data_IF_965362409521
#
_entry.id   IF_965362409521
#
_cell.length_a   1.000
_cell.length_b   1.000
_cell.length_c   1.000
_cell.angle_alpha   90.00
_cell.angle_beta   90.00
_cell.angle_gamma   90.00
#
_symmetry.space_group_name_H-M   'P 1'
#
loop_
_entity.id
_entity.type
_entity.pdbx_description
1 polymer ?
#
# COMPACT_ATOMS: atom_id res chain seq x y z
N UNK A 1 33.98 -17.50 14.55
CA UNK A 1 32.99 -18.59 13.32
C UNK A 1 32.93 -19.90 14.35
N UNK A 2 31.62 -19.79 14.04
CA UNK A 2 30.84 -20.76 15.13
C UNK A 2 31.45 -22.44 14.30
N UNK A 3 31.76 -23.69 15.55
CA UNK A 3 32.16 -24.65 15.12
C UNK A 3 31.38 -25.42 14.11
N UNK A 4 29.45 -24.66 14.35
CA UNK A 4 28.82 -25.91 13.78
C UNK A 4 28.69 -26.00 12.03
N UNK A 5 29.41 -24.69 11.79
CA UNK A 5 29.04 -23.88 10.48
C UNK A 5 30.43 -24.30 9.64
N UNK A 6 31.19 -25.03 10.45
CA UNK A 6 32.52 -25.59 9.92
C UNK A 6 32.16 -27.42 9.22
N UNK A 7 30.84 -27.84 10.28
CA UNK A 7 30.59 -29.15 10.51
C UNK A 7 29.29 -29.33 8.85
N UNK A 8 28.54 -28.31 8.84
CA UNK A 8 27.99 -28.04 7.92
C UNK A 8 28.44 -28.37 6.58
N UNK A 9 29.48 -27.04 6.05
CA UNK A 9 30.71 -27.08 4.86
C UNK A 9 31.08 -28.43 5.09
N UNK A 10 31.29 -29.00 5.65
CA UNK A 10 32.65 -30.06 5.07
C UNK A 10 31.78 -32.01 5.31
N UNK A 11 30.90 -31.67 6.20
CA UNK A 11 30.01 -33.11 5.85
C UNK A 11 28.59 -32.84 4.96
N UNK A 12 28.25 -32.18 4.71
CA UNK A 12 27.17 -32.04 4.03
C UNK A 12 27.53 -31.22 2.52
N UNK A 13 28.43 -30.18 2.62
CA UNK A 13 28.52 -29.47 1.39
C UNK A 13 29.51 -30.18 0.62
N UNK A 14 30.65 -30.55 1.16
CA UNK A 14 31.59 -30.90 0.73
C UNK A 14 31.51 -32.48 -0.77
N UNK A 15 31.74 -32.04 -2.16
CA UNK A 15 31.42 -32.75 -3.04
C UNK A 15 30.05 -33.28 -3.36
N UNK A 16 28.94 -32.35 -2.75
CA UNK A 16 27.91 -32.47 -3.25
C UNK A 16 27.64 -31.37 -4.89
N UNK A 17 26.94 -31.65 -5.94
CA UNK A 17 26.21 -30.60 -6.65
C UNK A 17 24.95 -30.67 -6.93
N UNK A 18 24.12 -30.08 -6.48
CA UNK A 18 22.68 -30.19 -6.71
C UNK A 18 22.37 -28.86 -8.11
N UNK A 19 21.28 -29.44 -8.83
CA UNK A 19 21.01 -29.12 -10.35
C UNK A 19 19.73 -27.82 -10.11
N UNK A 20 19.11 -27.84 -8.81
CA UNK A 20 18.04 -27.10 -8.76
C UNK A 20 18.07 -26.90 -6.87
N UNK A 21 17.36 -25.96 -6.55
CA UNK A 21 16.91 -25.19 -5.09
C UNK A 21 16.13 -26.43 -4.90
N UNK A 22 15.20 -27.28 -4.95
CA UNK A 22 14.45 -28.07 -4.44
C UNK A 22 14.88 -29.62 -4.38
N UNK A 23 16.29 -30.07 -5.17
CA UNK A 23 16.92 -30.99 -4.69
C UNK A 23 17.81 -30.78 -3.00
N UNK A 24 18.45 -29.54 -3.46
CA UNK A 24 19.05 -28.88 -2.35
C UNK A 24 18.39 -29.23 -0.83
N UNK A 25 17.45 -28.61 -1.02
CA UNK A 25 16.28 -28.90 0.52
C UNK A 25 16.04 -30.00 0.73
N UNK A 26 15.52 -30.77 -0.46
CA UNK A 26 15.27 -32.29 -0.19
C UNK A 26 16.47 -33.13 0.48
N UNK A 27 17.63 -32.96 -0.11
CA UNK A 27 18.99 -33.24 0.31
C UNK A 27 19.07 -33.26 1.96
N UNK A 28 18.97 -31.93 2.14
CA UNK A 28 19.41 -31.46 3.73
C UNK A 28 18.64 -32.04 4.52
N UNK A 29 16.93 -31.85 3.85
CA UNK A 29 15.64 -32.39 5.07
C UNK A 29 16.89 -33.71 5.38
N UNK A 30 16.92 -34.77 4.43
CA UNK A 30 17.39 -35.94 4.61
C UNK A 30 18.84 -36.19 5.65
N UNK A 31 19.94 -35.37 4.95
CA UNK A 31 20.63 -35.51 6.00
C UNK A 31 20.96 -34.42 7.07
N UNK A 32 19.88 -34.35 7.61
CA UNK A 32 18.99 -34.10 9.44
C UNK A 32 18.88 -34.43 9.93
N UNK A 33 18.00 -35.38 9.21
CA UNK A 33 17.18 -36.46 9.73
C UNK A 33 18.17 -37.74 9.80
N UNK A 34 18.89 -37.96 9.23
CA UNK A 34 19.86 -38.89 9.29
C UNK A 34 21.48 -38.64 9.81
N UNK A 35 22.18 -38.78 8.95
CA UNK A 35 23.68 -38.56 9.16
C UNK A 35 23.89 -37.22 10.35
N UNK A 36 23.01 -36.13 10.15
CA UNK A 36 23.81 -35.13 11.11
C UNK A 36 22.41 -35.15 12.44
N UNK A 37 21.20 -35.54 12.59
CA UNK A 37 20.55 -35.87 13.65
C UNK A 37 20.45 -37.03 14.68
N UNK A 38 20.96 -37.92 14.25
CA UNK A 38 21.53 -38.96 14.75
C UNK A 38 22.34 -39.15 14.94
N UNK A 39 24.03 -38.79 15.02
CA UNK A 39 25.25 -38.45 15.72
C UNK A 39 25.46 -38.05 17.31
N UNK A 40 26.19 -38.58 17.75
CA UNK A 40 26.28 -37.86 19.18
C UNK A 40 26.84 -36.89 19.15
N UNK A 41 26.38 -35.52 19.63
CA UNK A 41 27.34 -34.50 19.65
C UNK A 41 27.82 -34.21 20.70
N UNK A 42 29.44 -33.37 20.34
CA UNK A 42 30.32 -33.44 21.34
C UNK A 42 29.87 -32.71 22.73
N UNK A 43 29.17 -31.57 22.63
CA UNK A 43 28.39 -30.70 23.89
C UNK A 43 27.59 -31.59 24.79
N UNK A 44 26.82 -32.02 23.79
CA UNK A 44 25.51 -32.69 24.89
C UNK A 44 25.39 -33.98 24.71
N UNK A 45 26.58 -34.76 24.24
CA UNK A 45 26.67 -36.21 24.80
C UNK A 45 25.29 -37.09 23.92
N UNK A 46 24.20 -36.69 23.38
CA UNK A 46 23.56 -37.12 22.89
C UNK A 46 23.16 -36.98 21.40
N UNK A 47 22.08 -37.36 20.90
CA UNK A 47 21.48 -37.72 19.36
C UNK A 47 20.34 -36.19 19.33
N UNK A 48 21.11 -35.46 18.62
CA UNK A 48 20.06 -33.99 18.55
C UNK A 48 18.48 -33.99 17.78
N UNK A 49 18.23 -35.20 17.27
CA UNK A 49 17.01 -35.71 16.28
C UNK A 49 16.39 -35.75 18.12
N UNK A 50 16.99 -36.76 18.87
CA UNK A 50 16.09 -37.58 19.57
C UNK A 50 15.79 -36.13 20.94
N UNK A 51 17.31 -35.39 20.91
CA UNK A 51 16.69 -34.24 21.56
C UNK A 51 16.01 -33.41 21.64
N UNK A 52 15.47 -33.37 20.27
CA UNK A 52 14.33 -32.58 19.82
C UNK A 52 12.98 -32.87 20.10
N UNK A 53 12.87 -34.33 19.39
CA UNK A 53 11.59 -34.93 19.55
C UNK A 53 11.33 -35.46 21.15
N UNK A 54 11.93 -34.96 22.02
CA UNK A 54 11.97 -35.88 23.45
C UNK A 54 11.06 -33.85 24.25
N UNK A 55 12.33 -33.17 24.00
CA UNK A 55 12.67 -32.46 24.64
C UNK A 55 11.70 -31.24 24.26
N UNK A 56 12.53 -31.11 23.40
CA UNK A 56 12.36 -29.09 22.33
C UNK A 56 10.81 -29.41 21.54
N UNK A 57 10.34 -30.31 21.05
CA UNK A 57 9.29 -30.10 19.94
C UNK A 57 8.04 -29.81 20.46
N UNK A 58 7.83 -29.44 21.72
CA UNK A 58 6.43 -29.43 22.49
C UNK A 58 7.05 -27.79 23.26
N UNK A 59 7.81 -27.45 23.07
CA UNK A 59 8.43 -25.93 23.43
C UNK A 59 7.40 -25.08 22.42
N UNK A 60 7.70 -25.09 21.01
CA UNK A 60 7.50 -23.75 20.41
C UNK A 60 5.93 -23.46 20.40
N UNK A 61 5.24 -22.49 20.82
CA UNK A 61 4.20 -21.62 20.74
C UNK A 61 3.75 -21.58 19.19
N UNK A 62 2.96 -21.82 18.89
CA UNK A 62 2.01 -22.01 17.88
C UNK A 62 2.66 -20.97 16.61
N UNK A 63 2.99 -21.48 15.55
CA UNK A 63 3.72 -20.57 14.79
C UNK A 63 2.55 -19.69 14.39
N UNK A 64 3.11 -18.10 14.65
CA UNK A 64 2.61 -16.77 14.28
C UNK A 64 2.48 -17.32 12.60
N UNK A 65 1.29 -16.44 12.23
CA UNK A 65 0.60 -16.15 10.65
C UNK A 65 2.15 -16.33 9.90
N UNK A 66 1.92 -15.95 8.56
CA UNK A 66 2.92 -16.39 7.56
C UNK A 66 3.84 -14.93 7.78
N UNK A 67 4.87 -14.90 8.04
CA UNK A 67 5.86 -14.00 8.35
C UNK A 67 6.17 -12.69 6.77
N UNK A 68 5.82 -11.50 7.63
CA UNK A 68 5.32 -10.32 6.68
C UNK A 68 7.07 -10.19 5.60
N UNK A 69 7.12 -10.29 4.83
CA UNK A 69 8.45 -10.36 3.92
C UNK A 69 8.58 -8.84 3.90
N UNK A 70 9.27 -7.99 4.17
CA UNK A 70 9.70 -6.24 4.03
C UNK A 70 10.57 -6.36 2.44
N UNK A 71 9.75 -5.17 1.91
CA UNK A 71 10.86 -4.58 1.08
C UNK A 71 11.46 -4.03 1.09
N UNK A 72 12.90 -3.62 0.75
CA UNK A 72 13.49 -2.64 1.17
C UNK A 72 13.66 -1.93 -0.40
N UNK A 73 13.71 -0.46 -0.32
CA UNK A 73 13.89 0.64 -1.43
C UNK A 73 14.77 1.71 -0.89
N UNK A 74 15.43 2.51 -1.98
CA UNK A 74 15.93 3.42 -1.99
C UNK A 74 14.80 4.85 -2.64
N UNK A 75 13.93 6.00 -1.95
CA UNK A 75 13.16 6.25 -2.26
C UNK A 75 13.75 8.23 -2.23
N UNK A 76 13.31 8.65 -3.42
CA UNK A 76 13.62 9.75 -3.16
C UNK A 76 12.55 11.03 -2.50
N UNK A 77 12.66 11.75 -2.34
CA UNK A 77 11.59 12.77 -1.81
C UNK A 77 11.87 14.05 -3.17
N UNK A 78 10.31 13.95 -3.46
CA UNK A 78 10.36 14.56 -5.17
C UNK A 78 9.86 16.11 -4.59
N UNK A 79 10.36 17.15 -5.22
CA UNK A 79 9.67 18.73 -4.34
C UNK A 79 7.91 18.60 -4.48
N UNK A 80 7.28 17.57 -4.51
CA UNK A 80 6.40 17.73 -4.31
C UNK A 80 5.66 16.75 -2.77
N UNK A 81 7.03 17.56 -1.91
CA UNK A 81 6.80 16.49 -0.59
C UNK A 81 6.48 15.11 -0.48
N UNK A 82 6.41 14.16 -1.79
CA UNK A 82 5.99 13.06 -1.75
C UNK A 82 7.47 12.10 -1.96
N UNK A 83 7.30 10.57 -1.70
CA UNK A 83 8.26 9.47 -1.75
C UNK A 83 7.23 8.70 -2.19
N UNK A 84 7.93 7.97 -3.32
CA UNK A 84 7.00 6.86 -4.31
C UNK A 84 7.35 5.54 -3.68
N UNK A 85 6.63 4.40 -3.19
CA UNK A 85 7.01 3.56 -2.51
C UNK A 85 6.01 2.19 -3.41
N UNK A 86 6.62 1.17 -3.44
CA UNK A 86 5.40 0.45 -4.24
C UNK A 86 4.49 0.97 -4.91
N UNK A 87 4.49 2.01 -5.70
CA UNK A 87 4.04 2.83 -6.42
C UNK A 87 2.91 3.36 -5.95
N UNK A 88 3.13 3.85 -4.70
CA UNK A 88 2.31 4.75 -4.00
C UNK A 88 3.20 5.71 -3.17
N UNK A 89 2.36 6.94 -3.31
CA UNK A 89 3.05 7.99 -2.80
C UNK A 89 2.85 8.06 -1.24
N UNK A 90 3.91 9.08 -0.19
CA UNK A 90 3.78 8.83 1.00
C UNK A 90 4.71 10.31 1.44
N UNK A 91 3.98 11.05 2.33
CA UNK A 91 4.42 12.70 1.92
C UNK A 91 5.57 12.89 3.44
N UNK A 92 6.44 13.40 2.60
CA UNK A 92 7.67 13.73 4.04
C UNK A 92 7.51 15.45 4.52
N UNK A 93 8.41 15.74 5.42
CA UNK A 93 8.61 17.15 5.98
C UNK A 93 9.42 17.73 4.69
N UNK A 94 9.05 18.97 4.73
CA UNK A 94 9.77 19.82 3.98
C UNK A 94 11.32 19.83 4.05
N UNK A 95 11.73 19.76 5.34
CA UNK A 95 13.22 19.81 5.16
C UNK A 95 13.81 18.56 3.97
N UNK A 96 13.42 17.57 4.12
CA UNK A 96 13.47 16.36 2.89
C UNK A 96 13.90 16.16 1.87
N UNK A 97 12.94 17.27 1.14
CA UNK A 97 12.95 17.67 -0.35
C UNK A 97 14.40 17.40 -0.93
N UNK A 98 13.91 16.34 -1.97
CA UNK A 98 15.78 16.05 -2.81
C UNK A 98 16.76 14.77 -1.69
N UNK A 99 16.55 14.41 -0.82
CA UNK A 99 17.09 13.61 -0.22
C UNK A 99 16.88 12.45 -0.83
N UNK A 100 17.59 11.33 -0.19
CA UNK A 100 17.11 9.50 -0.16
C UNK A 100 16.60 8.83 1.08
N UNK A 101 16.32 7.92 0.84
CA UNK A 101 15.71 7.68 1.89
C UNK A 101 16.03 6.10 2.04
N UNK A 102 15.84 5.26 2.55
CA UNK A 102 16.14 3.62 2.48
C UNK A 102 14.84 3.38 3.77
N UNK A 103 13.78 2.59 2.58
CA UNK A 103 12.78 2.35 2.91
C UNK A 103 12.09 1.21 3.40
N UNK A 104 11.79 0.61 4.27
CA UNK A 104 10.98 -0.69 4.82
C UNK A 104 9.70 -0.40 4.93
N UNK A 105 8.95 -1.75 3.46
CA UNK A 105 8.06 -1.41 3.50
C UNK A 105 7.38 -2.99 3.68
N UNK A 106 6.53 -2.93 5.18
CA UNK A 106 6.24 -4.05 5.49
C UNK A 106 4.14 -4.11 4.84
N UNK A 107 3.93 -5.03 4.98
CA UNK A 107 2.22 -5.13 4.41
C UNK A 107 1.39 -4.35 5.42
N UNK A 108 1.54 -4.15 6.30
CA UNK A 108 1.15 -2.88 7.20
C UNK A 108 1.95 -1.54 7.24
N UNK A 109 3.16 -1.24 7.04
CA UNK A 109 3.47 -0.22 7.53
C UNK A 109 4.89 0.41 6.40
N UNK A 110 5.09 2.12 6.24
CA UNK A 110 5.94 1.32 5.54
C UNK A 110 7.29 3.18 6.74
N UNK A 111 7.91 2.55 6.60
CA UNK A 111 9.20 3.25 7.28
C UNK A 111 10.56 3.93 6.56
N UNK A 112 10.07 4.94 6.74
CA UNK A 112 11.72 5.74 6.13
C UNK A 112 12.94 6.01 7.10
N UNK A 113 13.94 6.08 7.04
CA UNK A 113 15.07 5.58 7.16
C UNK A 113 16.05 6.89 6.31
N UNK A 114 16.57 7.44 7.59
CA UNK A 114 18.05 8.55 6.58
C UNK A 114 19.17 8.40 7.39
N UNK A 115 20.29 7.70 6.94
CA UNK A 115 21.61 7.31 7.76
C UNK A 115 21.00 6.55 8.99
N UNK A 116 20.23 5.00 8.51
CA UNK A 116 19.87 4.44 9.80
C UNK A 116 18.66 5.33 10.90
N UNK A 117 18.59 6.05 10.81
CA UNK A 117 17.71 7.25 11.53
C UNK A 117 16.16 6.98 10.89
N UNK A 118 15.16 6.25 12.22
CA UNK A 118 13.81 6.27 11.69
C UNK A 118 13.20 7.67 11.76
N UNK A 119 12.89 8.71 10.65
CA UNK A 119 12.93 9.48 10.31
C UNK A 119 10.93 9.81 10.13
N UNK A 120 10.13 8.78 9.69
CA UNK A 120 8.81 8.58 9.87
C UNK A 120 8.17 7.56 9.39
N UNK A 121 6.57 7.26 9.51
CA UNK A 121 6.47 6.08 9.48
C UNK A 121 5.22 6.41 8.98
N UNK A 122 4.44 5.57 7.78
CA UNK A 122 3.25 5.80 7.40
C UNK A 122 2.18 4.14 7.35
N UNK A 123 0.98 4.39 7.51
CA UNK A 123 0.44 2.79 7.08
C UNK A 123 0.65 2.60 5.53
N UNK A 124 0.28 1.46 5.60
CA UNK A 124 0.59 0.77 3.84
C UNK A 124 -0.88 1.13 2.81
N UNK A 125 -0.07 1.56 1.84
CA UNK A 125 -1.59 2.02 0.67
C UNK A 125 -1.42 1.40 -0.66
N UNK A 126 -2.18 0.73 -1.23
CA UNK A 126 -2.81 -0.02 -2.19
C UNK A 126 -1.71 0.63 -3.15
N UNK A 127 -1.04 0.18 -4.49
CA UNK A 127 -1.10 0.65 -5.64
C UNK A 127 -2.13 1.97 -6.04
N UNK A 128 -1.48 3.50 -6.39
CA UNK A 128 -1.75 4.26 -6.74
C UNK A 128 -2.49 4.95 -5.87
N UNK A 129 -2.29 4.77 -4.45
CA UNK A 129 -2.83 5.27 -2.79
C UNK A 129 -1.90 6.30 -2.42
N UNK A 130 -2.37 7.36 -1.66
CA UNK A 130 -1.56 8.21 -1.34
C UNK A 130 -2.00 8.35 0.50
N UNK A 131 -0.39 8.73 1.34
CA UNK A 131 -0.67 8.75 2.50
C UNK A 131 -0.14 10.46 2.58
N UNK A 132 -0.76 11.11 2.91
CA UNK A 132 -0.12 12.90 2.74
C UNK A 132 -1.25 13.04 4.72
N UNK A 133 0.09 13.13 4.91
CA UNK A 133 -0.03 14.23 6.92
C UNK A 133 -0.24 15.22 6.41
N UNK A 134 -0.99 15.96 6.91
CA UNK A 134 -0.92 17.59 6.89
C UNK A 134 0.14 17.93 7.54
N UNK A 135 0.43 17.55 9.01
CA UNK A 135 1.58 18.43 9.33
C UNK A 135 2.81 18.60 8.31
N UNK A 136 3.61 17.88 8.14
CA UNK A 136 4.47 17.66 6.63
C UNK A 136 4.52 18.97 5.75
N UNK A 137 3.09 19.38 5.36
CA UNK A 137 2.88 20.39 4.03
C UNK A 137 3.10 21.76 4.80
N UNK A 138 3.85 22.58 4.37
CA UNK A 138 3.77 24.06 4.99
C UNK A 138 2.36 24.41 4.90
N UNK A 139 2.14 25.37 5.82
CA UNK A 139 0.39 25.67 5.93
C UNK A 139 -0.23 25.85 5.10
N UNK A 140 0.59 27.17 4.51
CA UNK A 140 0.07 27.56 2.98
C UNK A 140 -0.39 26.70 1.60
N UNK A 141 0.52 25.71 1.69
CA UNK A 141 0.00 25.18 0.48
C UNK A 141 -0.52 23.78 1.11
N UNK A 142 -1.04 23.36 2.41
CA UNK A 142 -1.77 22.16 2.61
C UNK A 142 -3.14 22.33 2.37
N UNK A 143 -3.39 23.19 2.26
CA UNK A 143 -5.37 23.31 1.86
C UNK A 143 -4.92 22.91 0.68
N UNK A 144 -4.22 23.39 -0.32
CA UNK A 144 -4.41 23.20 -1.88
C UNK A 144 -4.17 21.81 -2.09
N UNK A 145 -2.42 21.46 -1.19
CA UNK A 145 -2.69 20.06 -1.58
C UNK A 145 -3.25 18.79 -0.93
N UNK A 146 -4.17 18.93 0.23
CA UNK A 146 -5.21 18.26 0.70
C UNK A 146 -6.44 18.32 -0.23
N UNK A 147 -6.89 19.45 -1.05
CA UNK A 147 -7.69 19.49 -1.56
C UNK A 147 -8.74 19.32 -0.41
N UNK A 148 -9.16 20.53 0.50
CA UNK A 148 -9.88 20.49 1.59
C UNK A 148 -10.80 21.37 0.89
N UNK A 149 -12.07 21.22 0.28
CA UNK A 149 -12.86 21.76 -0.39
C UNK A 149 -13.72 22.87 0.69
N UNK A 150 -13.96 22.34 1.61
CA UNK A 150 -14.26 23.42 2.79
C UNK A 150 -13.60 24.65 3.33
N UNK A 151 -12.14 24.46 3.30
CA UNK A 151 -11.10 25.12 3.86
C UNK A 151 -11.35 26.13 2.40
N UNK A 152 -11.34 25.75 1.21
CA UNK A 152 -11.25 26.73 0.15
C UNK A 152 -12.27 27.77 0.19
N UNK A 153 -13.59 26.69 0.16
CA UNK A 153 -15.27 27.36 0.28
C UNK A 153 -14.79 28.81 1.31
N UNK A 154 -14.57 28.15 2.19
CA UNK A 154 -14.20 29.34 3.48
C UNK A 154 -13.62 30.31 3.46
N UNK A 155 -12.31 30.45 2.57
CA UNK A 155 -10.96 31.16 2.21
C UNK A 155 -11.73 32.13 1.17
N UNK A 156 -12.63 31.51 0.47
CA UNK A 156 -13.32 32.51 -0.60
C UNK A 156 -14.49 32.92 0.34
N UNK A 157 -15.38 32.66 0.87
CA UNK A 157 -16.29 33.47 1.97
C UNK A 157 -15.52 34.82 2.77
N UNK A 158 -14.34 34.25 3.25
CA UNK A 158 -13.70 35.63 4.03
C UNK A 158 -13.31 37.01 2.49
N UNK A 159 -12.98 36.46 1.35
CA UNK A 159 -12.95 37.44 0.66
C UNK A 159 -13.83 38.07 0.43
N UNK A 160 -15.49 37.37 0.17
CA UNK A 160 -16.38 38.04 0.21
C UNK A 160 -17.46 36.88 0.16
N UNK A 161 -19.60 37.47 0.77
CA UNK A 161 -20.10 36.20 0.78
C UNK A 161 -20.47 35.82 -0.23
N UNK A 162 -20.61 36.66 -1.31
CA UNK A 162 -20.89 36.29 -2.90
C UNK A 162 -20.15 35.38 -3.52
N UNK A 163 -18.53 35.19 -2.93
CA UNK A 163 -17.43 34.32 -4.20
C UNK A 163 -17.32 33.16 -3.43
N UNK A 164 -17.73 33.38 -2.03
CA UNK A 164 -18.14 31.86 -1.20
C UNK A 164 -19.23 31.73 -1.67
N UNK A 165 -20.61 31.53 -1.87
CA UNK A 165 -21.75 31.34 -2.48
C UNK A 165 -21.23 30.87 -4.18
N UNK A 166 -20.60 31.20 -4.78
CA UNK A 166 -20.23 31.44 -6.10
C UNK A 166 -19.37 29.63 -6.41
N UNK A 167 -18.26 29.62 -5.32
CA UNK A 167 -17.22 28.53 -5.27
C UNK A 167 -18.32 27.40 -4.60
N UNK A 168 -19.16 27.20 -3.88
CA UNK A 168 -20.13 26.09 -3.06
C UNK A 168 -20.66 25.37 -4.22
N UNK A 169 -21.58 26.93 -5.22
CA UNK A 169 -22.48 26.17 -6.68
C UNK A 169 -21.28 25.66 -7.08
N UNK A 170 -20.43 26.18 -7.59
CA UNK A 170 -19.10 25.67 -8.54
C UNK A 170 -19.02 24.29 -8.36
N UNK A 171 -18.39 23.78 -6.94
CA UNK A 171 -18.32 22.28 -6.61
C UNK A 171 -19.23 21.79 -6.46
N UNK A 172 -20.70 22.01 -5.80
CA UNK A 172 -22.02 21.28 -6.39
C UNK A 172 -22.07 20.59 -7.49
N UNK A 173 -22.41 21.44 -8.58
CA UNK A 173 -22.37 21.17 -9.73
C UNK A 173 -22.13 19.88 -10.27
N UNK A 174 -22.32 18.97 -10.85
CA UNK A 174 -21.66 17.87 -11.45
C UNK A 174 -20.89 18.03 -12.16
N UNK A 175 -19.68 17.71 -12.58
CA UNK A 175 -18.99 18.03 -13.60
C UNK A 175 -19.56 17.36 -15.23
N UNK A 176 -20.24 17.75 -15.75
CA UNK A 176 -20.57 17.58 -17.17
C UNK A 176 -19.66 17.32 -17.96
N UNK A 177 -18.56 15.94 -17.47
CA UNK A 177 -17.76 15.24 -18.49
C UNK A 177 -18.28 15.45 -20.01
N UNK A 178 -19.46 15.76 -20.13
CA UNK A 178 -19.99 15.45 -21.42
C UNK A 178 -19.93 16.99 -22.22
N UNK A 179 -19.41 17.92 -21.17
CA UNK A 179 -19.30 19.66 -21.93
C UNK A 179 -18.27 19.91 -22.71
N UNK A 180 -17.21 19.34 -21.52
CA UNK A 180 -15.84 20.26 -21.71
C UNK A 180 -15.35 19.20 -23.12
N UNK A 181 -15.52 17.78 -23.28
CA UNK A 181 -14.49 17.21 -24.15
C UNK A 181 -15.68 16.79 -25.43
N UNK A 182 -15.84 16.90 -26.12
CA UNK A 182 -16.87 15.87 -27.11
C UNK A 182 -16.20 14.91 -27.88
N UNK A 183 -17.25 13.56 -27.39
CA UNK A 183 -16.52 12.46 -27.77
C UNK A 183 -15.71 12.07 -28.41
N UNK A 184 -15.83 12.42 -29.53
CA UNK A 184 -15.58 12.34 -30.76
C UNK A 184 -13.46 12.76 -31.07
N UNK A 185 -12.92 13.63 -29.83
CA UNK A 185 -11.74 13.68 -29.30
C UNK A 185 -10.86 12.94 -28.73
N UNK A 186 -11.76 12.23 -27.49
CA UNK A 186 -10.84 11.37 -26.48
C UNK A 186 -10.55 10.06 -27.28
N UNK A 187 -9.08 9.77 -27.08
CA UNK A 187 -8.64 8.38 -27.45
C UNK A 187 -9.30 7.45 -26.76
N UNK A 188 -9.50 6.46 -27.51
CA UNK A 188 -10.40 5.45 -27.23
C UNK A 188 -10.06 4.64 -25.42
N UNK A 189 -8.58 4.72 -25.34
CA UNK A 189 -7.75 4.14 -24.07
C UNK A 189 -8.23 4.65 -22.55
N UNK A 190 -9.05 6.13 -22.83
CA UNK A 190 -9.42 7.08 -21.78
C UNK A 190 -10.83 7.41 -21.76
N UNK A 191 -11.50 7.20 -22.61
CA UNK A 191 -13.14 7.15 -22.46
C UNK A 191 -13.34 6.37 -21.18
N UNK A 192 -14.11 6.82 -20.63
CA UNK A 192 -14.63 6.12 -19.41
C UNK A 192 -15.70 4.98 -19.73
N UNK A 193 -15.49 4.10 -19.39
CA UNK A 193 -16.71 2.82 -19.31
C UNK A 193 -17.58 3.73 -18.95
N UNK A 194 -18.93 3.41 -19.61
CA UNK A 194 -20.76 3.69 -18.92
C UNK A 194 -20.97 3.24 -17.46
N UNK A 195 -20.78 4.07 -16.74
CA UNK A 195 -21.19 4.05 -15.77
C UNK A 195 -22.92 3.60 -15.71
N UNK A 196 -23.58 2.94 -15.03
CA UNK A 196 -25.09 3.14 -15.14
C UNK A 196 -25.69 4.17 -13.98
N UNK A 197 -26.45 4.90 -14.52
CA UNK A 197 -26.86 6.09 -14.12
C UNK A 197 -28.28 5.47 -13.42
N UNK A 198 -28.30 5.87 -12.41
CA UNK A 198 -30.13 5.97 -11.72
C UNK A 198 -31.21 5.97 -12.67
N UNK A 199 -31.88 5.23 -12.56
CA UNK A 199 -33.12 5.11 -13.41
C UNK A 199 -34.08 6.45 -12.97
N UNK A 200 -33.88 7.52 -13.69
CA UNK A 200 -35.07 8.92 -13.41
C UNK A 200 -36.30 8.03 -13.99
N UNK A 201 -37.22 7.54 -13.07
CA UNK A 201 -38.16 7.59 -13.12
C UNK A 201 -39.34 8.68 -13.11
N UNK A 202 -39.92 8.94 -14.66
CA UNK A 202 -40.71 9.81 -15.24
C UNK A 202 -41.95 9.88 -14.47
N UNK A 203 -42.34 10.68 -13.58
CA UNK A 203 -43.59 11.52 -13.30
C UNK A 203 -44.64 11.38 -13.98
N UNK A 204 -45.99 10.30 -14.89
CA UNK A 204 -46.62 10.55 -15.81
C UNK A 204 -47.67 11.81 -15.11
N UNK A 205 -47.59 12.97 -15.96
CA UNK A 205 -48.29 14.19 -15.74
C UNK A 205 -50.07 13.74 -16.36
N UNK A 206 -50.81 13.68 -15.26
CA UNK A 206 -52.22 12.86 -15.70
C UNK A 206 -53.13 14.51 -16.71
N UNK A 207 -53.52 13.94 -17.79
CA UNK A 207 -54.02 14.35 -18.93
C UNK A 207 -55.71 15.16 -18.36
N UNK A 208 -55.90 16.47 -18.38
CA UNK A 208 -56.88 17.55 -18.19
C UNK A 208 -57.38 16.86 -19.37
N UNK A 209 -58.97 15.79 -19.08
CA UNK A 209 -59.58 15.84 -19.86
C UNK A 209 -60.76 17.30 -19.69
N UNK A 210 -60.97 18.21 -20.42
CA UNK A 210 -62.11 19.01 -20.94
C UNK A 210 -63.12 18.44 -21.45
N UNK A 211 -64.42 18.26 -20.43
CA UNK A 211 -65.85 18.29 -20.91
C UNK A 211 -66.12 19.45 -21.58
N UNK A 212 -66.87 19.48 -22.24
CA UNK A 212 -67.47 20.31 -23.20
C UNK A 212 -69.09 20.41 -22.65
N UNK A 213 -69.60 21.33 -21.73
CA UNK A 213 -71.04 20.91 -21.63
C UNK A 213 -71.90 21.58 -22.75
N UNK A 214 -72.82 20.99 -23.22
CA UNK A 214 -73.57 21.56 -24.22
C UNK A 214 -74.92 22.16 -23.62
N UNK A 215 -75.27 23.52 -23.85
CA UNK A 215 -76.26 23.93 -23.55
C UNK A 215 -77.23 24.57 -24.71
N UNK A 216 -78.28 24.02 -24.94
CA UNK A 216 -79.46 24.56 -25.68
C UNK A 216 -79.21 24.99 -27.01
#
# INVERSE_FOLDING_TARGET
MERAVQYVRRNFWDGETFTNLEQAQQAVTRWCLGPAGTRIHGTTCARPLEVFTTAEQGLPLAAPGVYDVPVFKKAKVHRDFHAEVAKALYSLPQQWIGHYFDVRADSELVKFYHRGNLVKVHPRRPVGGRSTDRADLPAQKADYALRDVTRLIAACTAAGPNIGIYAQRIYEQPLAAEAFWPRSSLDPRYAPSPTPGPAVTNPCIPALTTRRETTR
#
